data_IF_776824755658
#
_entry.id   IF_776824755658
#
_cell.length_a   1.000
_cell.length_b   1.000
_cell.length_c   1.000
_cell.angle_alpha   90.00
_cell.angle_beta   90.00
_cell.angle_gamma   90.00
#
_symmetry.space_group_name_H-M   'P 1'
#
loop_
_entity.id
_entity.type
_entity.pdbx_description
1 polymer ?
#
# COMPACT_ATOMS: atom_id res chain seq x y z
N UNK A 1 -2.53 -6.65 -18.96
CA UNK A 1 -2.88 -7.06 -17.75
C UNK A 1 -1.64 -7.30 -16.82
N UNK A 2 -1.07 -7.92 -17.13
CA UNK A 2 0.14 -8.41 -16.37
C UNK A 2 1.34 -7.05 -15.57
N UNK A 3 1.25 -6.21 -16.63
CA UNK A 3 2.19 -4.69 -15.83
C UNK A 3 1.47 -4.28 -14.90
N UNK A 4 -0.27 -4.56 -14.77
CA UNK A 4 -0.69 -3.39 -13.69
C UNK A 4 -0.83 -4.68 -12.15
N UNK A 5 -1.02 -5.94 -12.72
CA UNK A 5 -0.73 -6.69 -11.55
C UNK A 5 0.55 -6.79 -10.71
N UNK A 6 1.57 -6.72 -11.50
CA UNK A 6 3.23 -6.35 -11.26
C UNK A 6 2.75 -5.05 -9.83
N UNK A 7 2.47 -3.96 -10.17
CA UNK A 7 2.39 -3.20 -9.29
C UNK A 7 1.37 -3.28 -8.25
N UNK A 8 0.81 -4.37 -7.89
CA UNK A 8 -0.24 -4.58 -6.95
C UNK A 8 0.85 -5.51 -5.69
N UNK A 9 2.30 -6.22 -6.44
CA UNK A 9 3.24 -6.68 -5.45
C UNK A 9 3.98 -5.99 -4.98
N UNK A 10 4.30 -5.47 -3.59
CA UNK A 10 5.25 -5.43 -3.04
C UNK A 10 6.01 -5.44 -2.71
N UNK A 11 7.45 -5.17 -3.26
CA UNK A 11 8.53 -6.08 -2.72
C UNK A 11 9.60 -5.06 -2.07
N UNK A 12 9.85 -5.85 -0.56
CA UNK A 12 10.98 -5.11 0.23
C UNK A 12 12.51 -6.07 0.58
N UNK A 13 13.51 -5.53 1.11
CA UNK A 13 14.02 -6.09 2.12
C UNK A 13 13.92 -6.05 3.44
N UNK A 14 13.81 -7.23 4.46
CA UNK A 14 13.32 -6.87 5.86
C UNK A 14 14.65 -5.96 6.11
N UNK A 15 14.03 -4.51 7.07
CA UNK A 15 15.19 -3.58 7.20
C UNK A 15 15.84 -3.36 8.49
N UNK A 16 15.86 -4.47 9.18
CA UNK A 16 16.48 -4.65 10.56
C UNK A 16 16.17 -6.15 10.44
N UNK A 17 17.01 -6.62 11.53
CA UNK A 17 17.45 -8.06 11.94
C UNK A 17 15.48 -8.34 13.27
N UNK A 18 14.93 -9.06 12.89
CA UNK A 18 14.06 -9.72 13.19
C UNK A 18 12.83 -8.85 12.96
N UNK A 19 12.73 -8.22 11.91
CA UNK A 19 11.66 -7.76 11.84
C UNK A 19 10.74 -8.30 11.14
N UNK A 20 9.71 -7.53 12.09
CA UNK A 20 8.13 -8.38 11.77
C UNK A 20 7.23 -8.20 10.68
N UNK A 21 7.26 -8.97 10.18
CA UNK A 21 6.47 -8.89 8.47
C UNK A 21 5.64 -8.52 8.46
N UNK A 22 4.72 -8.90 9.65
CA UNK A 22 2.95 -8.70 9.90
C UNK A 22 2.60 -6.99 9.62
N UNK A 23 3.60 -6.09 10.18
CA UNK A 23 3.86 -5.03 10.18
C UNK A 23 3.53 -3.82 8.62
N UNK A 24 3.53 -5.04 7.62
CA UNK A 24 3.59 -4.17 6.29
C UNK A 24 1.90 -5.11 5.92
N UNK A 25 1.36 -4.88 5.66
CA UNK A 25 -0.11 -5.35 5.07
C UNK A 25 -0.04 -5.38 3.91
N UNK A 26 0.87 -4.38 2.91
CA UNK A 26 0.70 -4.45 1.59
C UNK A 26 0.08 -3.99 0.58
N UNK A 27 -0.18 -4.01 -0.22
CA UNK A 27 -0.51 -2.89 -1.52
C UNK A 27 -2.19 -2.76 -1.01
N UNK A 28 -2.60 -1.38 -1.18
CA UNK A 28 -4.70 -1.38 -1.03
C UNK A 28 -5.36 -1.89 -2.46
N UNK A 29 -4.46 -2.42 -3.34
CA UNK A 29 -5.65 -3.58 -4.11
C UNK A 29 -5.08 -5.07 -3.87
N UNK A 30 -4.94 -5.24 -2.68
CA UNK A 30 -4.86 -6.60 -2.52
C UNK A 30 -5.46 -6.77 -1.10
N UNK A 31 -6.19 -5.62 -0.41
CA UNK A 31 -6.66 -5.64 0.77
C UNK A 31 -8.02 -4.98 1.00
N UNK A 32 -8.51 -4.91 -0.54
CA UNK A 32 -10.19 -4.26 -0.81
C UNK A 32 -10.88 -5.72 -1.74
N UNK A 33 -12.28 -6.19 -1.51
CA UNK A 33 -12.93 -6.58 -2.73
C UNK A 33 -13.68 -6.10 -2.54
N UNK A 34 -14.21 -6.08 -3.93
CA UNK A 34 -15.32 -4.99 -4.10
C UNK A 34 -16.69 -5.70 -4.50
N UNK A 35 -17.39 -5.44 -3.76
CA UNK A 35 -18.58 -6.11 -3.33
C UNK A 35 -19.83 -5.86 -4.60
N UNK A 36 -19.83 -5.03 -5.59
CA UNK A 36 -20.74 -5.39 -6.43
C UNK A 36 -19.32 -4.95 -8.27
N UNK A 37 -19.42 -5.99 -8.75
CA UNK A 37 -18.46 -5.64 -9.84
C UNK A 37 -18.86 -4.80 -10.87
N UNK A 38 -20.30 -4.70 -10.79
CA UNK A 38 -21.03 -3.40 -11.98
C UNK A 38 -19.86 -1.99 -11.33
N UNK A 39 -19.57 -1.69 -10.30
CA UNK A 39 -18.98 -0.55 -9.86
C UNK A 39 -17.39 -0.57 -10.06
N UNK A 40 -16.77 -1.91 -10.34
CA UNK A 40 -15.15 -1.48 -11.00
C UNK A 40 -14.53 -1.03 -11.18
N UNK A 41 -14.94 -0.38 -12.29
CA UNK A 41 -14.63 0.86 -12.96
C UNK A 41 -14.34 2.05 -11.77
N UNK A 42 -15.47 2.09 -11.79
CA UNK A 42 -15.70 3.45 -10.95
C UNK A 42 -14.73 3.54 -9.61
N UNK A 43 -15.12 2.50 -9.24
CA UNK A 43 -13.68 2.52 -7.93
C UNK A 43 -12.42 2.27 -8.21
N UNK A 44 -12.22 1.60 -9.33
CA UNK A 44 -10.85 1.96 -10.04
C UNK A 44 -10.08 3.06 -10.43
N UNK A 45 -11.34 3.78 -11.00
CA UNK A 45 -10.75 5.49 -11.60
C UNK A 45 -10.90 6.10 -10.16
N UNK A 46 -11.63 6.32 -9.07
CA UNK A 46 -11.53 7.01 -7.80
C UNK A 46 -10.57 6.83 -7.21
N UNK A 47 -10.03 5.77 -7.08
CA UNK A 47 -8.69 5.03 -6.34
C UNK A 47 -7.61 5.49 -7.23
N UNK A 48 -7.62 5.30 -8.65
CA UNK A 48 -6.39 5.27 -9.32
C UNK A 48 -5.18 4.80 -8.63
N UNK A 49 -4.16 5.61 -8.92
CA UNK A 49 -2.73 5.22 -8.20
C UNK A 49 -2.74 5.10 -6.68
N UNK A 50 -3.83 5.01 -5.61
CA UNK A 50 -3.59 5.29 -4.73
C UNK A 50 -3.72 3.33 -4.49
N UNK A 51 -4.36 2.77 -5.31
CA UNK A 51 -4.05 1.23 -5.68
C UNK A 51 -3.27 0.36 -5.65
N UNK A 52 -2.35 1.06 -5.56
CA UNK A 52 -0.70 0.67 -5.54
C UNK A 52 0.13 1.53 -4.02
N UNK A 53 -0.39 2.14 -3.44
CA UNK A 53 0.03 2.56 -2.15
C UNK A 53 0.04 1.12 -0.98
N UNK A 54 1.12 1.34 -0.04
CA UNK A 54 1.40 0.29 0.56
C UNK A 54 1.22 0.52 2.23
N UNK A 55 0.35 0.03 2.69
CA UNK A 55 -0.37 0.22 4.38
C UNK A 55 0.40 -0.36 5.38
N UNK A 56 1.04 -0.16 5.93
CA UNK A 56 1.94 -0.45 7.34
C UNK A 56 0.65 0.02 8.37
N UNK A 57 1.51 -0.48 9.64
CA UNK A 57 1.05 -0.34 11.30
C UNK A 57 1.51 0.95 11.60
N UNK A 58 2.31 1.57 11.08
CA UNK A 58 2.83 2.74 11.94
C UNK A 58 4.02 3.64 10.71
N UNK A 59 3.92 5.01 11.18
CA UNK A 59 5.02 5.51 10.64
C UNK A 59 6.46 6.19 11.14
N UNK A 60 6.46 4.42 12.09
CA UNK A 60 8.11 4.15 12.19
C UNK A 60 8.58 3.09 11.51
N UNK A 61 7.48 2.55 10.85
CA UNK A 61 7.46 1.22 10.00
C UNK A 61 7.86 1.92 8.55
N UNK A 62 6.94 2.64 8.20
CA UNK A 62 7.33 3.51 7.51
C UNK A 62 8.65 4.10 6.98
N UNK A 63 9.28 4.82 8.08
CA UNK A 63 10.70 5.15 7.67
C UNK A 63 11.70 4.26 7.93
N UNK A 64 11.48 3.20 8.61
CA UNK A 64 12.56 2.20 8.16
C UNK A 64 12.28 1.28 6.89
N UNK A 65 10.98 1.18 6.30
CA UNK A 65 11.32 0.91 4.92
C UNK A 65 12.06 1.68 3.94
N UNK A 66 11.23 3.11 3.99
CA UNK A 66 11.94 3.91 2.97
C UNK A 66 13.32 4.17 3.10
N UNK A 67 14.38 3.81 4.14
CA UNK A 67 15.21 4.23 4.49
C UNK A 67 16.11 3.04 4.42
N UNK A 68 15.72 1.71 4.34
CA UNK A 68 16.87 0.38 4.58
C UNK A 68 15.85 -0.82 3.78
N UNK A 69 14.31 -0.83 3.43
CA UNK A 69 13.55 -1.33 2.55
C UNK A 69 14.08 -1.66 1.37
N UNK A 70 15.23 -1.29 0.74
CA UNK A 70 15.74 -1.47 -0.80
C UNK A 70 14.44 -1.12 -1.98
N UNK A 71 13.59 -0.40 -1.47
CA UNK A 71 12.79 -0.32 -2.51
C UNK A 71 13.03 -0.46 -4.25
N UNK A 72 12.40 -0.93 -4.87
CA UNK A 72 12.71 -1.19 -6.42
C UNK A 72 12.48 -0.02 -6.91
N UNK A 73 11.02 0.86 -6.87
CA UNK A 73 10.12 1.52 -7.46
C UNK A 73 9.67 2.62 -6.62
N UNK A 74 9.53 3.78 -6.88
CA UNK A 74 8.73 5.01 -5.75
C UNK A 74 7.23 4.35 -5.18
N UNK A 75 7.74 4.29 -4.16
CA UNK A 75 6.35 3.61 -3.20
C UNK A 75 5.78 4.50 -2.35
N UNK A 76 4.58 5.04 -2.15
CA UNK A 76 3.63 5.71 -1.21
C UNK A 76 3.40 5.19 -0.39
N UNK A 77 3.51 5.34 0.64
CA UNK A 77 2.86 4.10 2.12
C UNK A 77 2.42 4.85 2.95
N UNK A 78 1.09 3.95 3.64
CA UNK A 78 0.34 4.71 4.43
C UNK A 78 0.18 4.31 5.52
N UNK A 79 0.88 4.69 6.56
CA UNK A 79 0.72 4.67 7.97
C UNK A 79 -0.53 4.61 8.49
N UNK A 80 -0.90 3.59 9.14
CA UNK A 80 -2.05 3.39 9.59
C UNK A 80 -2.67 4.32 10.93
N UNK A 81 -1.33 4.84 11.89
CA UNK A 81 -1.50 5.26 13.21
C UNK A 81 -1.14 6.46 12.80
N UNK A 82 -0.76 7.42 11.40
CA UNK A 82 -1.20 8.80 11.24
C UNK A 82 -2.13 9.28 9.90
N UNK A 83 -2.55 8.50 9.49
CA UNK A 83 -3.68 8.88 8.03
C UNK A 83 -5.08 9.38 8.78
N UNK A 84 -5.17 11.01 7.95
CA UNK A 84 -6.04 11.12 8.21
C UNK A 84 -7.07 11.48 6.83
N UNK A 85 -8.21 11.27 6.44
CA UNK A 85 -8.94 11.51 5.92
C UNK A 85 -9.59 13.18 5.84
N UNK A 86 -9.66 13.49 4.69
CA UNK A 86 -10.29 15.29 4.61
C UNK A 86 -11.69 14.61 3.91
N UNK A 87 -12.83 14.62 4.67
CA UNK A 87 -13.43 14.41 3.89
C UNK A 87 -14.66 16.09 3.40
N UNK A 88 -14.69 16.30 2.32
CA UNK A 88 -15.34 17.48 2.07
C UNK A 88 -16.98 17.17 2.73
N UNK A 89 -17.66 18.49 2.98
CA UNK A 89 -18.28 18.68 3.42
C UNK A 89 -19.45 18.00 2.54
#
# INVERSE_FOLDING_TARGET
LAARLQRCNFHYSPPEHNFDTRRVFGTVCRLIDVEDQLYCTALEEVAGGRLYNVVVDSDATSKLLLQRGRLQARTTIIPLNKIRAHVVP
#
